data_IF_701674468300
#
_entry.id   IF_701674468300
#
_cell.length_a   1.000
_cell.length_b   1.000
_cell.length_c   1.000
_cell.angle_alpha   90.00
_cell.angle_beta   90.00
_cell.angle_gamma   90.00
#
_symmetry.space_group_name_H-M   'P 1'
#
loop_
_entity.id
_entity.type
_entity.pdbx_description
1 polymer ?
#
# COMPACT_ATOMS: atom_id res chain seq x y z
N UNK A 1 11.16 15.40 -3.37
CA UNK A 1 9.72 15.46 -1.92
C UNK A 1 9.34 13.56 -2.59
N UNK A 2 8.69 13.45 -1.25
CA UNK A 2 8.20 11.67 -1.57
C UNK A 2 6.38 11.85 -1.40
N UNK A 3 5.85 11.78 -1.82
CA UNK A 3 4.32 11.40 -1.88
C UNK A 3 3.82 9.91 -2.62
N UNK A 4 2.80 9.98 -1.15
CA UNK A 4 1.96 8.68 -1.41
C UNK A 4 0.90 9.27 -2.82
N UNK A 5 0.71 8.43 -3.78
CA UNK A 5 -0.32 8.15 -4.60
C UNK A 5 -1.41 7.29 -5.03
N UNK A 6 -1.21 6.32 -4.00
CA UNK A 6 -2.18 5.46 -4.26
C UNK A 6 -1.93 4.46 -2.76
N UNK A 7 -3.02 3.44 -2.68
CA UNK A 7 -2.88 2.69 -1.42
C UNK A 7 -3.59 3.16 0.03
N UNK A 8 -2.97 2.27 0.93
CA UNK A 8 -2.92 2.97 2.44
C UNK A 8 -2.13 3.77 3.23
N UNK A 9 -1.92 4.31 3.95
CA UNK A 9 -0.86 4.88 4.60
C UNK A 9 -0.70 4.41 5.77
N UNK A 10 0.60 4.80 6.12
CA UNK A 10 1.46 4.26 7.24
C UNK A 10 0.41 4.45 8.54
N UNK A 11 0.28 3.14 9.42
CA UNK A 11 -0.66 3.44 10.52
C UNK A 11 -2.20 3.29 10.26
N UNK A 12 -2.40 2.74 8.61
CA UNK A 12 -3.89 2.22 8.59
C UNK A 12 -4.22 0.69 8.76
N UNK A 13 -5.16 0.55 9.07
CA UNK A 13 -5.72 -0.81 9.02
C UNK A 13 -5.82 -1.16 7.57
N UNK A 14 -5.22 -2.65 7.30
CA UNK A 14 -5.65 -2.89 5.85
C UNK A 14 -6.31 -4.21 6.02
N UNK A 15 -7.59 -4.00 5.09
CA UNK A 15 -8.68 -5.08 4.90
C UNK A 15 -8.14 -5.78 4.18
N UNK A 16 -8.71 -7.53 4.51
CA UNK A 16 -8.15 -8.73 3.89
C UNK A 16 -8.22 -8.43 2.55
N UNK A 17 -7.39 -8.81 1.38
CA UNK A 17 -7.08 -8.83 0.34
C UNK A 17 -6.20 -8.38 -0.07
N UNK A 18 -5.55 -7.93 -1.27
CA UNK A 18 -4.03 -6.89 -1.61
C UNK A 18 -4.30 -6.05 -2.00
N UNK A 19 -3.66 -4.85 -1.39
CA UNK A 19 -3.51 -3.16 -1.71
C UNK A 19 -2.28 -3.10 -2.11
N UNK A 20 -2.23 -2.30 -3.48
CA UNK A 20 -1.02 -1.84 -4.05
C UNK A 20 -0.59 -0.61 -3.78
N UNK A 21 0.03 -0.48 -3.00
CA UNK A 21 0.93 1.10 -2.64
C UNK A 21 2.04 1.61 -3.21
N UNK A 22 1.50 2.72 -4.08
CA UNK A 22 2.13 3.46 -4.98
C UNK A 22 2.95 4.87 -3.95
N UNK A 23 4.30 5.14 -4.40
CA UNK A 23 4.68 6.71 -4.15
C UNK A 23 5.45 6.72 -5.56
N UNK A 24 5.77 8.35 -5.08
CA UNK A 24 6.09 9.54 -6.50
C UNK A 24 7.51 10.10 -5.64
N UNK A 25 8.87 10.29 -6.05
CA UNK A 25 9.80 11.16 -5.65
C UNK A 25 9.98 11.49 -6.95
N UNK A 26 9.86 13.01 -6.44
CA UNK A 26 10.83 14.10 -7.27
C UNK A 26 11.78 14.45 -6.29
N UNK A 27 12.87 15.08 -7.45
CA UNK A 27 13.89 15.65 -7.31
C UNK A 27 13.57 17.40 -7.16
N UNK A 28 14.75 18.16 -7.12
CA UNK A 28 14.63 19.93 -7.31
C UNK A 28 14.67 20.27 -8.51
N UNK A 29 15.17 19.49 -9.66
CA UNK A 29 14.92 19.58 -11.04
C UNK A 29 13.68 19.04 -11.79
N UNK A 30 12.77 18.98 -10.99
CA UNK A 30 11.92 18.52 -11.40
C UNK A 30 11.17 16.96 -12.08
N UNK A 31 12.68 15.89 -12.03
CA UNK A 31 12.40 14.87 -12.45
C UNK A 31 11.73 13.74 -11.57
N UNK A 32 10.83 12.84 -11.94
CA UNK A 32 9.84 12.15 -10.99
C UNK A 32 10.45 10.68 -10.90
N UNK A 33 10.71 9.87 -10.21
CA UNK A 33 10.36 8.56 -10.35
C UNK A 33 9.12 7.41 -9.54
N UNK A 34 8.38 6.48 -10.00
CA UNK A 34 7.60 6.04 -9.01
C UNK A 34 7.90 4.60 -8.83
N UNK A 35 7.48 4.02 -7.24
CA UNK A 35 7.57 2.69 -6.70
C UNK A 35 6.13 2.07 -6.29
N UNK A 36 6.21 1.11 -6.76
CA UNK A 36 4.99 0.16 -5.97
C UNK A 36 5.47 -1.28 -5.54
N UNK A 37 4.50 -1.48 -4.19
CA UNK A 37 4.81 -2.50 -3.54
C UNK A 37 3.16 -3.05 -3.14
N UNK A 38 2.72 -4.43 -3.18
CA UNK A 38 1.78 -5.05 -3.10
C UNK A 38 1.60 -5.39 -1.39
N UNK A 39 0.79 -4.98 -0.43
CA UNK A 39 0.22 -5.56 1.17
C UNK A 39 -0.86 -6.52 0.50
N UNK A 40 -0.08 -8.06 1.07
CA UNK A 40 -1.47 -9.02 0.78
C UNK A 40 -1.69 -9.19 2.45
N UNK A 41 -2.81 -9.14 2.80
CA UNK A 41 -3.91 -9.88 3.81
C UNK A 41 -4.17 -10.61 3.44
N UNK A 42 -4.00 -12.08 4.31
CA UNK A 42 -4.45 -13.11 4.19
C UNK A 42 -5.77 -13.59 5.45
N UNK A 43 -7.10 -14.05 5.18
CA UNK A 43 -7.67 -14.56 6.27
C UNK A 43 -7.10 -15.66 6.72
N UNK A 44 -7.12 -15.91 7.43
CA UNK A 44 -6.34 -17.08 8.38
C UNK A 44 -7.03 -17.84 9.64
N UNK A 45 -8.38 -17.16 9.86
CA UNK A 45 -8.91 -17.65 10.90
C UNK A 45 -9.99 -19.34 10.01
N UNK A 46 -10.10 -20.29 11.35
CA UNK A 46 -11.01 -21.53 10.85
C UNK A 46 -12.49 -20.97 10.61
N UNK A 47 -12.79 -21.77 9.49
CA UNK A 47 -14.62 -21.55 9.95
C UNK A 47 -15.15 -22.12 10.73
N UNK A 48 -16.25 -21.12 11.63
CA UNK A 48 -16.96 -21.50 12.61
C UNK A 48 -18.39 -22.01 12.13
N UNK A 49 -18.61 -23.02 12.90
CA UNK A 49 -19.95 -23.74 12.91
C UNK A 49 -20.70 -23.74 13.72
N UNK A 50 -22.01 -23.78 14.19
CA UNK A 50 -23.02 -22.90 15.54
C UNK A 50 -24.45 -24.38 15.07
#
# INVERSE_FOLDING_TARGET
MLTQVSGLPSGSIFPVGTINNTFVVSDNAGNTASCSFAVTVNDVEDPTVS
#
